data_IF_751866959656
#
_entry.id   IF_751866959656
#
_cell.length_a   1.000
_cell.length_b   1.000
_cell.length_c   1.000
_cell.angle_alpha   90.00
_cell.angle_beta   90.00
_cell.angle_gamma   90.00
#
_symmetry.space_group_name_H-M   'P 1'
#
loop_
_entity.id
_entity.type
_entity.pdbx_description
1 polymer ?
#
# COMPACT_ATOMS: atom_id res chain seq x y z
N UNK A 1 29.13 -17.47 7.45
CA UNK A 1 27.93 -16.93 8.14
C UNK A 1 27.10 -16.62 6.34
N UNK A 2 25.51 -17.19 6.51
CA UNK A 2 24.66 -16.89 5.55
C UNK A 2 24.04 -15.61 5.47
N UNK A 3 24.09 -14.68 4.50
CA UNK A 3 22.89 -13.51 4.04
C UNK A 3 21.16 -14.00 4.74
N UNK A 4 20.64 -12.68 4.63
CA UNK A 4 19.48 -12.79 5.06
C UNK A 4 19.00 -13.39 4.46
N UNK A 5 18.51 -13.04 3.15
CA UNK A 5 17.93 -13.63 2.07
C UNK A 5 18.23 -15.07 1.98
N UNK A 6 19.33 -15.80 1.95
CA UNK A 6 19.55 -16.60 1.44
C UNK A 6 19.17 -17.56 3.07
N UNK A 7 19.18 -17.22 4.27
CA UNK A 7 18.82 -17.84 5.33
C UNK A 7 16.98 -17.56 5.19
N UNK A 8 16.53 -16.75 4.64
CA UNK A 8 14.81 -16.47 4.92
C UNK A 8 14.43 -17.69 3.63
N UNK A 9 14.94 -17.36 2.50
CA UNK A 9 14.59 -18.67 1.35
C UNK A 9 15.10 -19.84 1.63
N UNK A 10 15.72 -20.07 2.46
CA UNK A 10 15.97 -21.90 2.64
C UNK A 10 14.85 -22.60 4.23
N UNK A 11 14.71 -21.00 5.22
CA UNK A 11 13.47 -21.11 5.54
C UNK A 11 11.99 -21.79 5.16
N UNK A 12 11.39 -20.94 4.24
CA UNK A 12 10.49 -21.00 3.29
C UNK A 12 10.63 -21.81 2.77
N UNK A 13 11.88 -22.89 2.14
CA UNK A 13 11.78 -23.80 1.17
C UNK A 13 12.18 -25.40 1.84
N UNK A 14 11.84 -25.01 3.19
CA UNK A 14 12.00 -26.30 4.17
C UNK A 14 13.40 -26.51 4.40
N UNK A 15 14.18 -26.27 4.22
CA UNK A 15 15.99 -26.39 4.66
C UNK A 15 16.51 -25.87 5.60
N UNK A 16 17.72 -26.14 6.14
CA UNK A 16 18.37 -25.61 7.41
C UNK A 16 19.21 -24.59 7.16
N UNK A 17 18.60 -23.46 7.74
CA UNK A 17 19.45 -22.31 8.12
C UNK A 17 20.39 -22.16 8.72
N UNK A 18 21.29 -21.34 8.75
CA UNK A 18 22.43 -21.56 10.06
C UNK A 18 22.06 -21.41 10.92
N UNK A 19 20.99 -20.64 11.73
CA UNK A 19 20.36 -19.55 12.64
C UNK A 19 18.99 -19.77 12.12
N UNK A 20 17.97 -19.77 12.82
CA UNK A 20 16.21 -19.46 12.82
C UNK A 20 16.43 -17.85 12.16
N UNK A 21 15.71 -17.68 11.42
CA UNK A 21 15.40 -16.44 10.33
C UNK A 21 14.63 -15.58 11.56
N UNK A 22 14.30 -14.58 11.80
CA UNK A 22 13.21 -13.08 12.52
C UNK A 22 13.07 -12.43 11.41
N UNK A 23 12.54 -12.16 11.06
CA UNK A 23 11.71 -10.40 10.30
C UNK A 23 10.33 -10.47 11.53
N UNK A 24 10.14 -8.68 10.97
CA UNK A 24 9.04 -8.09 11.25
C UNK A 24 7.88 -8.08 9.97
N UNK A 25 6.40 -8.03 10.15
CA UNK A 25 5.28 -7.98 9.17
C UNK A 25 6.14 -6.22 7.87
N UNK A 26 6.17 -5.63 8.97
CA UNK A 26 6.81 -4.11 8.62
C UNK A 26 7.35 -3.55 9.60
N UNK A 27 8.14 -2.37 9.49
CA UNK A 27 8.28 -1.25 10.60
C UNK A 27 7.63 -0.38 10.57
N UNK A 28 6.86 0.46 11.52
CA UNK A 28 6.11 1.52 11.27
C UNK A 28 7.06 2.83 11.33
N UNK A 29 6.77 3.65 10.32
CA UNK A 29 7.54 4.89 10.47
C UNK A 29 7.05 5.63 11.60
N UNK A 30 6.04 5.89 12.29
CA UNK A 30 5.97 6.75 13.87
C UNK A 30 6.50 5.77 14.87
N UNK A 31 7.10 4.63 14.63
CA UNK A 31 7.75 3.91 15.96
C UNK A 31 9.62 4.45 15.82
N UNK A 32 9.86 4.51 14.33
CA UNK A 32 11.18 5.02 13.93
C UNK A 32 11.20 6.42 14.72
N UNK A 33 10.36 7.12 14.24
CA UNK A 33 10.57 8.90 14.13
C UNK A 33 10.18 8.82 16.01
N UNK A 34 9.63 8.14 16.85
CA UNK A 34 9.29 8.06 18.03
C UNK A 34 10.28 7.80 19.01
N UNK A 35 11.05 6.38 18.53
CA UNK A 35 12.04 5.69 19.52
C UNK A 35 13.32 5.48 18.76
N UNK A 36 13.11 5.54 17.82
CA UNK A 36 14.57 5.49 16.87
C UNK A 36 15.49 6.74 16.60
N UNK A 37 14.86 8.16 16.76
CA UNK A 37 15.59 9.09 16.27
C UNK A 37 15.15 9.57 14.76
N UNK A 38 14.27 8.99 13.87
CA UNK A 38 14.11 8.92 12.88
C UNK A 38 15.03 7.90 11.86
N UNK A 39 15.17 6.93 12.34
CA UNK A 39 15.92 5.69 11.77
C UNK A 39 15.84 5.35 10.60
N UNK A 40 16.40 4.94 9.50
CA UNK A 40 15.55 3.97 8.59
C UNK A 40 15.24 2.49 8.69
N UNK A 41 14.08 2.26 7.63
CA UNK A 41 14.16 0.92 8.16
C UNK A 41 15.44 0.13 8.11
N UNK A 42 16.79 0.12 7.38
CA UNK A 42 17.84 -0.70 7.61
C UNK A 42 18.58 -0.51 9.02
N UNK A 43 18.28 0.59 9.34
CA UNK A 43 19.17 0.86 10.84
C UNK A 43 18.26 -0.15 12.05
N UNK A 44 17.06 -0.20 11.66
CA UNK A 44 16.40 -0.89 12.58
C UNK A 44 16.35 -2.52 12.51
N UNK A 45 17.01 -2.85 11.46
CA UNK A 45 17.40 -4.41 11.47
C UNK A 45 18.94 -4.73 11.67
N UNK A 46 19.49 -3.65 11.47
CA UNK A 46 21.05 -3.81 11.97
C UNK A 46 21.56 -3.26 13.09
N UNK A 47 20.55 -2.40 14.45
CA UNK A 47 20.41 -2.41 15.33
C UNK A 47 20.01 -3.79 16.48
N UNK A 48 18.97 -4.25 15.36
CA UNK A 48 18.22 -5.69 16.09
C UNK A 48 18.65 -6.91 15.72
N UNK A 49 19.88 -6.55 14.92
CA UNK A 49 20.07 -8.03 14.17
C UNK A 49 19.35 -8.92 13.72
N UNK A 50 17.97 -8.66 13.11
CA UNK A 50 16.78 -9.51 12.79
C UNK A 50 17.25 -9.26 10.82
N UNK A 51 16.47 -9.81 10.45
CA UNK A 51 16.65 -10.54 8.38
C UNK A 51 15.89 -9.09 7.95
N UNK A 52 16.46 -8.60 7.52
CA UNK A 52 16.30 -7.60 6.64
C UNK A 52 15.20 -7.69 5.65
N UNK A 53 13.42 -7.55 5.51
CA UNK A 53 12.75 -7.59 4.21
C UNK A 53 12.43 -5.87 3.90
N UNK A 54 12.31 -5.55 2.39
CA UNK A 54 11.78 -4.52 1.74
C UNK A 54 10.82 -4.76 1.29
N UNK A 55 9.71 -4.00 1.62
CA UNK A 55 8.70 -3.56 0.81
C UNK A 55 8.81 -2.86 -0.45
N UNK A 56 8.49 -3.57 -1.99
CA UNK A 56 8.69 -2.79 -2.89
C UNK A 56 7.11 -2.97 -3.73
N UNK A 57 6.68 -1.71 -3.94
CA UNK A 57 5.20 -1.82 -4.41
C UNK A 57 5.47 -1.04 -5.89
N UNK A 58 4.99 -1.32 -6.96
CA UNK A 58 5.23 -0.22 -8.52
C UNK A 58 4.48 -1.30 -9.62
N UNK A 59 3.99 -0.08 -9.48
CA UNK A 59 2.31 -0.36 -10.84
C UNK A 59 2.65 0.50 -11.88
N UNK A 60 2.07 -0.74 -13.11
CA UNK A 60 2.02 0.32 -14.46
C UNK A 60 0.96 0.01 -14.75
N UNK A 61 0.88 1.35 -15.86
CA UNK A 61 -0.40 1.51 -16.11
C UNK A 61 -0.55 0.74 -17.54
N UNK A 62 -1.98 0.42 -17.14
CA UNK A 62 -2.13 -0.21 -19.02
C UNK A 62 -2.48 1.19 -19.81
N UNK A 63 -0.92 1.65 -20.78
CA UNK A 63 -1.81 2.63 -21.41
C UNK A 63 -2.44 1.84 -22.73
N UNK A 64 -3.00 0.89 -23.09
CA UNK A 64 -3.85 0.10 -23.76
C UNK A 64 -5.52 0.45 -23.87
N UNK A 65 -5.51 0.77 -22.15
CA UNK A 65 -6.79 0.72 -21.73
C UNK A 65 -7.01 2.71 -21.07
N UNK A 66 -6.07 3.17 -22.26
CA UNK A 66 -5.53 4.95 -21.61
C UNK A 66 -5.69 4.83 -19.99
N UNK A 67 -4.79 3.90 -19.21
CA UNK A 67 -4.58 4.29 -17.99
C UNK A 67 -3.34 4.85 -18.03
N UNK A 68 -3.14 6.02 -16.93
CA UNK A 68 -1.31 6.59 -16.52
C UNK A 68 -1.26 6.99 -15.32
N UNK A 69 -0.15 7.38 -14.99
CA UNK A 69 -0.10 7.40 -13.28
C UNK A 69 -0.42 9.07 -13.22
N UNK A 70 -1.45 8.76 -12.18
CA UNK A 70 -2.51 10.23 -11.81
C UNK A 70 -0.94 11.48 -11.23
N UNK A 71 -1.43 12.62 -12.07
CA UNK A 71 -0.89 13.47 -12.03
C UNK A 71 -0.71 14.51 -10.55
N UNK A 72 -1.43 14.26 -9.88
CA UNK A 72 -1.88 14.74 -8.54
C UNK A 72 -1.36 13.66 -7.24
N UNK A 73 -1.07 12.64 -7.68
CA UNK A 73 -0.05 11.72 -7.27
C UNK A 73 1.49 11.45 -6.85
N UNK A 74 1.70 12.22 -6.62
CA UNK A 74 3.47 12.98 -6.91
C UNK A 74 3.90 11.21 -6.51
N UNK A 75 4.19 11.45 -4.51
CA UNK A 75 4.35 11.02 -3.15
C UNK A 75 3.84 9.93 -2.47
N UNK A 76 4.12 8.64 -3.16
CA UNK A 76 3.49 7.53 -2.70
C UNK A 76 3.37 7.48 -1.00
N UNK A 77 2.45 7.32 0.06
CA UNK A 77 2.35 7.41 1.31
C UNK A 77 3.15 5.73 1.47
N UNK A 78 3.07 5.34 3.42
CA UNK A 78 3.71 4.29 3.53
C UNK A 78 2.66 3.19 3.20
N UNK A 79 3.61 2.10 2.31
CA UNK A 79 2.87 1.61 1.85
C UNK A 79 2.29 1.24 0.83
N UNK A 80 2.18 2.68 -0.33
CA UNK A 80 1.34 2.91 -1.41
C UNK A 80 2.46 3.05 -2.40
N UNK A 81 1.81 2.56 -3.75
CA UNK A 81 2.73 2.87 -5.29
C UNK A 81 2.03 3.46 -5.90
N UNK A 82 2.14 4.25 -6.87
CA UNK A 82 1.56 5.42 -7.37
C UNK A 82 0.36 4.83 -8.07
N UNK A 83 -0.47 5.68 -7.84
CA UNK A 83 -1.62 5.77 -8.44
C UNK A 83 -2.14 5.95 -9.82
N UNK A 84 -3.26 4.84 -10.06
CA UNK A 84 -3.42 4.55 -11.68
C UNK A 84 -4.48 5.32 -12.18
N UNK A 85 -4.99 6.21 -12.63
CA UNK A 85 -6.17 7.06 -13.13
C UNK A 85 -6.25 6.19 -14.41
N UNK A 86 -7.82 6.61 -15.17
CA UNK A 86 -7.99 6.85 -16.60
C UNK A 86 -8.95 7.98 -16.55
N UNK A 87 -9.66 8.68 -17.83
CA UNK A 87 -10.32 9.76 -17.97
C UNK A 87 -11.96 9.08 -17.22
N UNK A 88 -12.20 7.70 -17.02
CA UNK A 88 -13.14 7.16 -16.55
C UNK A 88 -12.89 7.26 -14.76
N UNK A 89 -11.73 7.27 -14.75
CA UNK A 89 -11.75 6.81 -12.97
C UNK A 89 -10.84 7.96 -12.21
N UNK A 90 -10.78 9.13 -12.10
CA UNK A 90 -9.95 9.77 -11.86
C UNK A 90 -10.24 10.51 -10.23
N UNK A 91 -9.18 10.68 -9.68
CA UNK A 91 -8.98 11.26 -7.98
C UNK A 91 -9.02 12.93 -7.85
N UNK A 92 -9.97 13.32 -6.10
CA UNK A 92 -9.79 14.55 -6.17
C UNK A 92 -9.38 14.46 -4.96
N UNK A 93 -8.62 14.77 -4.32
CA UNK A 93 -8.50 15.09 -2.58
C UNK A 93 -8.44 16.37 -1.65
N UNK A 94 -9.56 16.68 -1.19
CA UNK A 94 -10.30 18.04 -0.83
C UNK A 94 -9.74 17.40 0.73
N UNK A 95 -9.18 19.10 1.50
CA UNK A 95 -9.03 18.93 3.50
C UNK A 95 -10.43 19.20 3.26
N UNK A 96 -10.49 18.43 4.38
CA UNK A 96 -11.85 19.24 5.09
C UNK A 96 -11.52 20.05 6.34
N UNK A 97 -12.20 20.85 7.05
CA UNK A 97 -11.70 21.33 8.19
C UNK A 97 -12.19 20.57 9.80
N UNK A 98 -11.23 20.03 10.50
CA UNK A 98 -11.31 19.24 11.74
C UNK A 98 -10.09 19.49 12.46
N UNK A 99 -10.28 19.45 13.67
CA UNK A 99 -9.93 19.85 14.70
C UNK A 99 -8.40 18.84 15.16
N UNK A 100 -8.96 17.78 15.32
CA UNK A 100 -8.81 16.71 15.79
C UNK A 100 -7.86 15.91 15.40
N UNK A 101 -8.29 15.76 14.15
CA UNK A 101 -7.28 14.99 12.63
C UNK A 101 -6.92 15.40 11.62
N UNK A 102 -6.05 15.24 10.87
CA UNK A 102 -6.07 15.44 9.56
C UNK A 102 -6.90 14.62 8.92
N UNK A 103 -8.17 15.70 7.86
CA UNK A 103 -8.99 15.21 7.35
C UNK A 103 -9.06 15.28 5.80
N UNK A 104 -9.50 14.80 5.24
CA UNK A 104 -9.42 14.58 3.78
C UNK A 104 -10.82 13.72 3.20
N UNK A 105 -11.42 14.16 2.33
CA UNK A 105 -12.55 13.67 1.23
C UNK A 105 -11.80 13.53 0.53
N UNK A 106 -11.48 11.98 0.30
CA UNK A 106 -11.13 11.07 -1.27
C UNK A 106 -12.28 11.00 -2.04
N UNK A 107 -12.39 11.72 -3.26
CA UNK A 107 -13.29 11.32 -4.47
C UNK A 107 -12.86 10.73 -5.13
N UNK A 108 -13.47 10.25 -6.06
CA UNK A 108 -13.37 9.24 -7.52
C UNK A 108 -14.45 10.02 -8.19
N UNK A 109 -13.86 10.47 -9.77
CA UNK A 109 -14.98 10.90 -10.68
C UNK A 109 -14.56 9.63 -11.37
N UNK A 110 -16.26 9.26 -11.92
CA UNK A 110 -16.36 8.32 -12.82
C UNK A 110 -17.18 9.07 -13.79
N UNK A 111 -17.61 9.06 -15.16
CA UNK A 111 -18.89 9.20 -15.70
C UNK A 111 -20.11 8.98 -15.43
N UNK A 112 -20.58 8.03 -14.39
CA UNK A 112 -21.62 7.46 -13.55
C UNK A 112 -22.28 8.60 -12.48
N UNK A 113 -21.40 8.43 -11.78
CA UNK A 113 -21.12 9.50 -10.36
C UNK A 113 -19.83 9.29 -9.46
N UNK A 114 -19.40 10.59 -8.94
CA UNK A 114 -18.80 10.75 -8.34
C UNK A 114 -19.14 9.75 -6.88
N UNK A 115 -17.41 8.96 -6.21
CA UNK A 115 -17.63 7.92 -5.32
C UNK A 115 -17.11 8.76 -4.44
N UNK A 116 -17.15 8.45 -3.25
CA UNK A 116 -16.50 9.43 -2.16
C UNK A 116 -16.32 8.53 -0.91
N UNK A 117 -15.19 8.77 -0.06
CA UNK A 117 -15.19 8.48 1.16
C UNK A 117 -14.19 9.51 2.38
N UNK A 118 -14.49 9.66 3.06
CA UNK A 118 -13.79 10.60 4.60
C UNK A 118 -12.74 10.08 4.80
N UNK A 119 -11.51 10.31 4.77
CA UNK A 119 -10.26 9.91 5.70
C UNK A 119 -9.58 10.54 6.61
N UNK A 120 -9.35 9.70 7.97
CA UNK A 120 -9.11 10.80 9.11
C UNK A 120 -7.71 9.84 9.46
N UNK A 121 -6.72 10.88 9.72
CA UNK A 121 -5.27 10.20 9.99
C UNK A 121 -4.57 11.41 11.10
N UNK A 122 -3.92 10.04 12.05
CA UNK A 122 -2.95 11.05 13.02
C UNK A 122 -1.99 10.67 13.02
N UNK A 123 -0.96 10.85 13.97
CA UNK A 123 0.28 10.11 13.81
C UNK A 123 0.98 8.62 13.95
N UNK A 124 0.00 7.75 13.96
CA UNK A 124 0.46 6.28 13.71
C UNK A 124 -0.47 5.92 12.88
N UNK A 125 -2.05 6.13 12.48
CA UNK A 125 -2.45 5.47 11.89
C UNK A 125 -3.36 6.24 10.77
N UNK A 126 -4.18 5.83 9.47
CA UNK A 126 -5.24 6.08 8.68
C UNK A 126 -6.88 5.27 9.02
N UNK A 127 -7.57 6.12 8.96
CA UNK A 127 -8.98 5.40 8.82
C UNK A 127 -9.69 5.76 8.52
N UNK A 128 -11.10 5.06 8.03
CA UNK A 128 -12.15 5.52 7.41
C UNK A 128 -13.25 6.19 7.80
N UNK A 129 -13.54 7.07 7.79
CA UNK A 129 -14.51 8.00 8.90
C UNK A 129 -15.71 8.02 8.12
N UNK A 130 -15.78 8.22 6.86
CA UNK A 130 -16.67 8.20 5.87
C UNK A 130 -16.77 7.11 5.01
N UNK A 131 -17.11 5.84 4.79
CA UNK A 131 -17.55 4.68 3.95
C UNK A 131 -17.30 5.03 2.05
N UNK A 132 -16.91 4.48 1.44
CA UNK A 132 -16.79 5.07 0.06
C UNK A 132 -18.53 4.35 -0.69
N UNK A 133 -18.63 2.92 -0.39
CA UNK A 133 -19.83 2.21 -0.82
C UNK A 133 -21.07 3.20 0.42
N UNK A 134 -22.14 3.80 -0.57
CA UNK A 134 -23.66 4.31 0.14
C UNK A 134 -24.78 3.55 -0.24
N UNK A 135 -24.33 3.31 -1.39
CA UNK A 135 -25.52 2.23 -1.66
C UNK A 135 -25.39 0.67 -2.52
N UNK A 136 -25.63 0.04 -2.67
CA UNK A 136 -25.23 -1.31 -3.00
C UNK A 136 -24.87 -1.31 -4.71
N UNK A 137 -25.48 -0.86 -5.63
CA UNK A 137 -25.35 0.29 -6.83
C UNK A 137 -23.69 0.78 -7.22
N UNK A 138 -23.18 1.33 -5.98
CA UNK A 138 -21.95 1.98 -6.11
C UNK A 138 -20.90 0.56 -6.32
N UNK A 139 -21.18 -0.73 -6.36
CA UNK A 139 -20.00 -2.07 -6.61
C UNK A 139 -20.22 -1.75 -8.15
N UNK A 140 -21.08 -1.65 -8.66
CA UNK A 140 -21.68 -1.37 -10.24
C UNK A 140 -20.83 -0.56 -11.04
N UNK A 141 -20.25 0.85 -10.47
CA UNK A 141 -19.72 1.57 -10.49
C UNK A 141 -18.19 1.36 -10.46
N UNK A 142 -17.71 0.86 -9.65
CA UNK A 142 -16.55 0.54 -9.09
C UNK A 142 -15.74 -0.75 -10.19
N UNK A 143 -16.72 -1.72 -10.31
CA UNK A 143 -16.39 -2.70 -11.38
C UNK A 143 -16.50 -2.19 -12.73
N UNK A 144 -17.40 -0.86 -13.08
CA UNK A 144 -17.42 -0.77 -14.87
C UNK A 144 -15.91 0.31 -15.25
N UNK A 145 -15.54 0.87 -14.04
CA UNK A 145 -14.81 1.87 -14.29
C UNK A 145 -13.27 1.47 -13.90
N UNK A 146 -13.10 1.33 -12.53
CA UNK A 146 -12.03 0.90 -11.85
C UNK A 146 -11.03 1.27 -12.63
N UNK A 147 -9.42 1.20 -11.96
CA UNK A 147 -8.36 1.14 -13.23
C UNK A 147 -8.03 -0.70 -12.78
N UNK A 148 -6.98 -1.40 -13.30
CA UNK A 148 -6.58 -2.46 -13.20
C UNK A 148 -5.13 -2.79 -13.50
N UNK A 149 -4.41 -1.95 -12.28
CA UNK A 149 -3.28 -2.06 -12.35
C UNK A 149 -1.57 -3.07 -13.07
N UNK A 150 -0.91 -3.24 -13.57
CA UNK A 150 0.00 -3.85 -13.48
C UNK A 150 1.15 -4.03 -12.39
N UNK A 151 1.76 -5.00 -12.54
CA UNK A 151 2.82 -5.04 -11.54
C UNK A 151 3.78 -4.43 -12.79
N UNK A 152 4.80 -3.23 -12.73
CA UNK A 152 6.15 -2.88 -12.75
C UNK A 152 7.22 -3.74 -12.33
N UNK A 153 7.65 -4.82 -13.26
CA UNK A 153 8.30 -5.82 -13.08
C UNK A 153 10.03 -5.38 -13.05
N UNK A 154 10.38 -3.82 -13.55
CA UNK A 154 11.30 -3.78 -14.12
C UNK A 154 11.91 -3.20 -12.66
N UNK A 155 11.11 -2.21 -12.20
CA UNK A 155 11.07 -1.62 -10.70
C UNK A 155 11.33 -2.37 -9.63
N UNK A 156 10.76 -3.66 -9.90
CA UNK A 156 10.54 -4.55 -8.76
C UNK A 156 11.75 -4.71 -9.09
N UNK A 157 12.64 -5.42 -10.33
CA UNK A 157 13.50 -6.19 -10.34
C UNK A 157 14.88 -5.35 -10.29
N UNK A 158 14.89 -3.91 -10.16
CA UNK A 158 16.08 -2.80 -9.64
C UNK A 158 15.94 -2.95 -8.33
N UNK A 159 15.11 -2.43 -8.12
CA UNK A 159 14.70 -3.12 -6.30
C UNK A 159 15.71 -3.96 -5.83
N UNK A 160 15.21 -5.15 -6.48
CA UNK A 160 16.07 -6.23 -5.91
C UNK A 160 17.34 -6.81 -6.07
N UNK A 161 18.12 -6.16 -7.44
CA UNK A 161 19.29 -5.98 -7.58
C UNK A 161 19.93 -5.37 -6.34
N UNK A 162 19.77 -4.10 -6.04
CA UNK A 162 20.25 -2.58 -5.15
C UNK A 162 20.16 -3.68 -3.99
N UNK A 163 18.91 -4.41 -3.86
CA UNK A 163 18.98 -5.23 -2.34
C UNK A 163 20.31 -6.60 -1.91
N UNK A 164 20.11 -6.81 -3.22
CA UNK A 164 20.92 -7.98 -3.34
C UNK A 164 20.53 -9.47 -2.64
N UNK A 165 21.60 -9.81 -1.81
CA UNK A 165 20.96 -10.74 -0.89
C UNK A 165 20.93 -10.16 0.58
N UNK A 166 20.92 -8.86 0.81
CA UNK A 166 21.11 -8.34 1.82
C UNK A 166 19.46 -8.23 2.74
N UNK A 167 18.32 -8.01 2.27
CA UNK A 167 17.01 -8.52 2.01
C UNK A 167 16.38 -9.27 1.53
N UNK A 168 15.01 -9.89 2.05
CA UNK A 168 14.15 -10.54 0.88
C UNK A 168 13.20 -9.60 0.59
N UNK A 169 13.11 -9.19 -0.64
CA UNK A 169 12.10 -8.32 -1.43
C UNK A 169 10.44 -8.91 -1.43
N UNK A 170 9.94 -8.25 -0.99
CA UNK A 170 8.27 -8.40 -0.65
C UNK A 170 7.73 -7.26 -1.37
N UNK A 171 6.70 -8.04 -2.57
CA UNK A 171 5.46 -7.27 -2.89
C UNK A 171 4.40 -7.19 -2.18
N UNK A 172 3.59 -5.93 -2.74
CA UNK A 172 2.19 -6.05 -1.89
C UNK A 172 1.02 -6.71 -2.66
N UNK A 173 -0.11 -7.03 -2.47
CA UNK A 173 -1.12 -7.34 -2.96
C UNK A 173 -2.18 -5.44 -3.00
N UNK A 174 -2.45 -5.54 -4.55
CA UNK A 174 -2.72 -4.18 -4.45
C UNK A 174 -4.20 -3.83 -4.04
N UNK A 175 -4.23 -3.11 -3.28
CA UNK A 175 -5.34 -2.38 -2.55
C UNK A 175 -5.91 -1.61 -3.48
N UNK A 176 -7.74 -1.74 -2.56
CA UNK A 176 -8.31 -0.26 -3.03
C UNK A 176 -7.52 0.91 -3.14
N UNK A 177 -7.43 1.50 -3.97
CA UNK A 177 -6.91 3.06 -4.00
C UNK A 177 -7.69 4.38 -2.53
N UNK A 178 -6.74 4.97 -1.87
CA UNK A 178 -7.33 5.68 -0.99
C UNK A 178 -7.38 5.23 0.27
N UNK A 179 -7.91 3.91 0.55
CA UNK A 179 -7.98 3.27 1.92
C UNK A 179 -8.52 1.68 1.63
N UNK A 180 -7.35 0.84 1.38
CA UNK A 180 -7.95 -0.65 1.20
C UNK A 180 -7.21 -1.47 2.04
N UNK A 181 -7.15 -2.55 1.92
CA UNK A 181 -6.31 -3.96 2.73
C UNK A 181 -5.99 -5.14 1.77
N UNK A 182 -5.44 -5.88 1.55
CA UNK A 182 -4.81 -7.13 0.47
C UNK A 182 -5.95 -7.35 0.61
N UNK A 183 -6.49 -7.66 -0.38
CA UNK A 183 -7.75 -8.84 -0.71
C UNK A 183 -9.07 -8.50 -0.93
N UNK A 184 -9.91 -9.04 -2.14
CA UNK A 184 -11.45 -8.62 -2.17
C UNK A 184 -12.03 -8.73 -1.10
N UNK A 185 -12.18 -9.32 0.19
CA UNK A 185 -12.77 -9.41 1.35
C UNK A 185 -12.26 -7.90 1.96
N UNK A 186 -11.25 -7.86 2.16
CA UNK A 186 -10.38 -6.64 3.34
C UNK A 186 -10.81 -5.41 2.45
N UNK A 187 -10.65 -5.36 1.58
CA UNK A 187 -10.99 -3.97 0.57
C UNK A 187 -12.51 -3.97 0.82
N UNK A 188 -13.52 -4.90 0.89
CA UNK A 188 -14.63 -4.36 0.66
C UNK A 188 -15.20 -4.22 2.83
N UNK A 189 -14.48 -4.81 3.02
CA UNK A 189 -14.64 -4.89 4.69
C UNK A 189 -14.25 -3.22 5.32
N UNK A 190 -13.09 -2.54 4.16
CA UNK A 190 -13.41 -0.95 4.35
C UNK A 190 -13.92 0.05 3.82
N UNK A 191 -14.36 -0.78 2.47
CA UNK A 191 -15.29 0.16 1.67
C UNK A 191 -16.69 0.22 2.17
N UNK A 192 -17.06 -0.36 3.14
CA UNK A 192 -18.55 -0.90 3.21
C UNK A 192 -18.91 -1.18 4.39
N UNK A 193 -18.30 -1.86 5.27
CA UNK A 193 -18.50 -2.84 6.51
C UNK A 193 -18.22 -4.02 6.65
N UNK A 194 -18.03 -4.92 7.73
CA UNK A 194 -18.39 -6.21 7.46
C UNK A 194 -19.51 -6.63 8.49
N UNK A 195 -19.73 -5.37 9.58
CA UNK A 195 -20.95 -5.56 10.34
C UNK A 195 -22.87 -5.75 9.92
N UNK A 196 -22.64 -4.80 8.42
CA UNK A 196 -23.68 -4.51 7.94
C UNK A 196 -24.26 -5.69 6.98
N UNK A 197 -23.59 -6.84 7.26
CA UNK A 197 -23.76 -7.91 6.32
C UNK A 197 -25.03 -8.82 6.78
#
# INVERSE_FOLDING_TARGET
MMHSRERLLKALNREVPDQLPVTTHHVMPSFLDHYMDGACNQDFFDRFGLDPIHWAIAYAPDTSQGEYYDPDHCEPGFLEARRISSDNWQFKVEKLDNKDYLTQRFNIITPKKTLSMVLQTDNHTTWVAERLIKEKSDIDVIARYMTYPKCDVATINEVADQYGKQALIRGHIACFDGFGQPGCWQDFSCLYSSTDL
#
